data_IF_958772799270
#
_entry.id   IF_958772799270
#
_cell.length_a   1.000
_cell.length_b   1.000
_cell.length_c   1.000
_cell.angle_alpha   90.00
_cell.angle_beta   90.00
_cell.angle_gamma   90.00
#
_symmetry.space_group_name_H-M   'P 1'
#
loop_
_entity.id
_entity.type
_entity.pdbx_description
1 polymer ?
#
# COMPACT_ATOMS: atom_id res chain seq x y z
N UNK A 1 2.29 18.61 -0.35
CA UNK A 1 1.93 17.57 0.78
C UNK A 1 1.62 15.90 0.18
N UNK A 2 2.18 15.26 0.22
CA UNK A 2 2.45 13.78 -0.56
C UNK A 2 1.00 13.06 -0.09
N UNK A 3 0.17 12.50 -0.53
CA UNK A 3 -0.83 11.37 -0.05
C UNK A 3 -0.57 9.97 -0.07
N UNK A 4 -0.96 9.35 0.62
CA UNK A 4 -0.83 8.13 0.83
C UNK A 4 -2.42 7.14 1.19
N UNK A 5 -2.54 5.98 0.17
CA UNK A 5 -3.22 5.70 0.55
C UNK A 5 -2.79 4.39 1.22
N UNK A 6 -3.70 3.68 2.80
CA UNK A 6 -3.49 2.57 3.68
C UNK A 6 -4.55 1.52 3.37
N UNK A 7 -4.34 0.20 3.03
CA UNK A 7 -5.42 -0.35 2.86
C UNK A 7 -4.51 -1.99 3.68
N UNK A 8 -5.35 -2.17 4.74
CA UNK A 8 -5.04 -3.41 5.96
C UNK A 8 -6.23 -3.51 6.70
N UNK A 9 -6.05 -4.98 7.23
CA UNK A 9 -7.43 -5.23 6.98
C UNK A 9 -7.58 -5.59 8.92
N UNK A 10 -6.24 -4.94 9.54
CA UNK A 10 -6.31 -4.27 10.98
C UNK A 10 -6.00 -3.39 11.43
N UNK A 11 -7.26 -2.90 11.85
CA UNK A 11 -7.48 -1.40 12.25
C UNK A 11 -6.52 -1.23 12.89
N UNK A 12 -5.58 -1.78 14.08
CA UNK A 12 -5.06 -1.52 15.03
C UNK A 12 -3.34 -0.62 14.27
N UNK A 13 -3.33 -1.73 13.14
CA UNK A 13 -1.90 -1.02 12.20
C UNK A 13 -2.56 0.47 11.23
N UNK A 14 -3.77 0.20 10.55
CA UNK A 14 -3.60 1.19 10.26
C UNK A 14 -4.02 2.62 10.98
N UNK A 15 -4.52 2.86 11.99
CA UNK A 15 -4.90 3.52 12.68
C UNK A 15 -2.76 4.16 13.47
N UNK A 16 -2.12 3.39 13.59
CA UNK A 16 -0.70 3.70 14.13
C UNK A 16 0.13 4.07 12.65
N UNK A 17 -0.66 3.38 11.70
CA UNK A 17 0.45 3.91 10.58
C UNK A 17 -0.08 5.39 10.14
N UNK A 18 -1.25 5.58 10.28
CA UNK A 18 -2.12 6.94 9.43
C UNK A 18 -1.24 8.57 10.42
N UNK A 19 -1.59 8.02 11.89
CA UNK A 19 -0.89 8.43 13.08
C UNK A 19 0.63 8.87 12.74
N UNK A 20 1.52 8.12 12.74
CA UNK A 20 2.71 8.12 12.54
C UNK A 20 3.03 8.87 11.03
N UNK A 21 2.53 8.82 10.21
CA UNK A 21 3.10 8.90 8.76
C UNK A 21 2.38 10.56 8.83
N UNK A 22 1.05 10.95 9.30
CA UNK A 22 0.58 12.57 9.61
C UNK A 22 1.31 13.50 10.21
N UNK A 23 2.08 12.84 11.34
CA UNK A 23 3.63 13.24 12.30
C UNK A 23 4.26 13.78 11.26
N UNK A 24 4.51 12.86 10.11
CA UNK A 24 5.56 13.31 9.23
C UNK A 24 5.46 13.86 8.00
N UNK A 25 4.36 14.92 7.97
CA UNK A 25 3.86 15.51 6.80
C UNK A 25 3.36 15.07 5.54
N UNK A 26 2.69 13.68 6.07
CA UNK A 26 1.69 13.21 4.89
C UNK A 26 0.26 13.29 4.81
N UNK A 27 -0.34 13.34 4.06
CA UNK A 27 -2.00 13.06 3.94
C UNK A 27 -1.81 11.54 3.83
N UNK A 28 -3.03 10.92 4.73
CA UNK A 28 -3.38 9.50 5.01
C UNK A 28 -4.85 9.13 4.84
N UNK A 29 -4.91 8.41 4.34
CA UNK A 29 -6.40 7.99 4.06
C UNK A 29 -6.37 6.48 3.94
N UNK A 30 -7.02 5.86 5.27
CA UNK A 30 -6.79 4.49 5.40
C UNK A 30 -8.29 3.66 5.11
N UNK A 31 -8.50 2.21 4.42
CA UNK A 31 -9.74 1.61 4.78
C UNK A 31 -9.19 -0.02 5.11
N UNK A 32 -9.84 -0.42 6.28
CA UNK A 32 -9.50 -2.05 6.44
C UNK A 32 -10.33 -2.88 5.75
N UNK A 33 -10.99 -2.77 4.37
CA UNK A 33 -11.91 -3.80 3.84
C UNK A 33 -11.24 -3.53 2.27
N UNK A 34 -10.49 -4.22 1.61
CA UNK A 34 -10.16 -4.15 0.23
C UNK A 34 -11.25 -3.48 -0.78
N UNK A 35 -12.56 -4.12 -0.47
CA UNK A 35 -13.86 -3.50 -1.28
C UNK A 35 -13.42 -2.41 -1.00
N UNK A 36 -14.15 -1.73 0.02
CA UNK A 36 -14.14 -0.37 0.41
C UNK A 36 -13.06 0.46 -0.24
N UNK A 37 -11.57 -0.17 0.12
CA UNK A 37 -11.12 0.78 -0.26
C UNK A 37 -11.04 0.83 -2.28
N UNK A 38 -11.10 0.02 -2.99
CA UNK A 38 -11.52 -0.35 -4.41
C UNK A 38 -12.64 0.65 -5.08
N UNK A 39 -13.83 0.13 -4.12
CA UNK A 39 -14.85 1.75 -4.17
C UNK A 39 -14.62 2.96 -4.08
N UNK A 40 -13.76 3.27 -3.38
CA UNK A 40 -12.94 4.60 -2.91
C UNK A 40 -12.55 5.19 -3.54
N UNK A 41 -11.58 4.40 -4.35
CA UNK A 41 -10.19 4.54 -5.21
C UNK A 41 -10.61 5.60 -6.12
N UNK A 42 -9.78 6.29 -5.98
CA UNK A 42 -9.39 7.65 -7.62
C UNK A 42 -7.96 7.66 -8.01
N UNK A 43 -8.64 7.74 -9.28
CA UNK A 43 -6.62 7.67 -10.11
C UNK A 43 -6.24 9.10 -9.96
N UNK A 44 -5.42 9.28 -9.95
CA UNK A 44 -4.41 10.59 -9.23
C UNK A 44 -4.35 11.48 -8.15
N UNK A 45 -5.17 10.36 -7.17
CA UNK A 45 -5.72 10.94 -5.97
C UNK A 45 -4.20 10.52 -5.01
N UNK A 46 -3.75 10.03 -5.33
CA UNK A 46 -2.79 9.36 -4.48
C UNK A 46 -1.26 9.24 -4.97
N UNK A 47 -0.28 9.39 -3.94
CA UNK A 47 1.34 9.72 -4.63
C UNK A 47 1.81 8.35 -4.36
N UNK A 48 1.53 7.58 -3.61
CA UNK A 48 1.80 6.32 -2.80
C UNK A 48 0.85 5.29 -2.38
N UNK A 49 0.25 3.99 -2.60
CA UNK A 49 -0.23 3.21 -2.09
C UNK A 49 0.40 1.99 -1.04
N UNK A 50 0.01 1.71 -0.15
CA UNK A 50 0.35 0.93 0.81
C UNK A 50 -0.64 0.02 1.56
N UNK A 51 0.09 -1.44 0.68
CA UNK A 51 -1.41 -2.18 0.41
C UNK A 51 -0.57 -3.77 1.41
N UNK A 52 -2.00 -3.67 1.85
CA UNK A 52 -0.96 -5.33 2.90
C UNK A 52 -1.21 -6.59 1.90
N UNK A 53 -0.72 -7.17 1.87
CA UNK A 53 -0.85 -8.89 0.95
C UNK A 53 -2.30 -9.75 1.59
N UNK A 54 -2.44 -9.98 2.76
CA UNK A 54 -3.22 -11.24 3.43
C UNK A 54 -4.18 -10.09 3.38
N UNK A 55 -5.40 -10.05 3.04
CA UNK A 55 -6.61 -9.66 3.62
C UNK A 55 -7.74 -10.70 3.30
N UNK A 56 -8.71 -10.61 3.80
CA UNK A 56 -9.87 -11.22 3.57
C UNK A 56 -10.78 -10.75 2.55
N UNK A 57 -11.95 -11.84 1.43
CA UNK A 57 -12.02 -11.08 -0.09
C UNK A 57 -11.52 -11.11 -0.89
N UNK A 58 -9.98 -10.23 -1.10
CA UNK A 58 -9.67 -10.19 -1.92
C UNK A 58 -8.07 -9.52 -1.31
N UNK A 59 -7.06 -10.22 -1.90
CA UNK A 59 -5.60 -9.52 -1.34
C UNK A 59 -5.31 -8.86 -2.22
N UNK A 60 -3.81 -8.53 -1.89
CA UNK A 60 -3.25 -7.20 -1.47
C UNK A 60 -2.69 -6.95 -3.34
N UNK A 61 -2.58 -8.37 -4.22
CA UNK A 61 -2.11 -8.28 -5.29
C UNK A 61 -3.29 -8.10 -5.97
N UNK A 62 -4.51 -9.32 -5.66
CA UNK A 62 -5.98 -8.80 -6.33
C UNK A 62 -6.49 -7.30 -6.28
N UNK A 63 -6.51 -6.62 -5.06
CA UNK A 63 -6.47 -5.18 -4.92
C UNK A 63 -5.76 -4.38 -6.11
N UNK A 64 -4.94 -4.30 -5.78
CA UNK A 64 -4.10 -3.65 -7.04
C UNK A 64 -4.24 -3.91 -8.16
N UNK A 65 -4.79 -5.20 -8.94
CA UNK A 65 -4.84 -5.29 -10.37
C UNK A 65 -6.31 -4.51 -10.79
N UNK A 66 -7.16 -4.46 -9.71
CA UNK A 66 -8.45 -4.17 -10.07
C UNK A 66 -8.26 -2.54 -9.84
N UNK A 67 -6.96 -1.92 -9.16
CA UNK A 67 -6.65 -0.70 -9.10
C UNK A 67 -6.27 0.07 -10.59
N UNK A 68 -5.61 -0.93 -10.85
CA UNK A 68 -4.76 -0.54 -12.29
C UNK A 68 -5.83 -0.20 -13.41
N UNK A 69 -7.19 -1.31 -13.28
CA UNK A 69 -8.18 -1.34 -14.61
C UNK A 69 -8.57 0.50 -14.08
N UNK A 70 -9.08 0.76 -13.14
CA UNK A 70 -8.91 2.38 -13.05
C UNK A 70 -8.40 3.49 -13.07
N UNK A 71 -6.60 2.95 -13.73
CA UNK A 71 -5.80 4.07 -13.57
C UNK A 71 -5.10 4.36 -12.75
N UNK A 72 -3.41 4.09 -12.87
CA UNK A 72 -2.74 4.21 -11.20
C UNK A 72 -1.82 4.32 -12.02
N UNK A 73 -1.28 6.17 -11.34
CA UNK A 73 -0.15 6.96 -11.52
C UNK A 73 0.76 6.86 -10.24
N UNK A 74 0.41 6.28 -9.31
CA UNK A 74 1.17 6.25 -8.29
C UNK A 74 2.19 5.35 -7.88
N UNK A 75 2.79 5.28 -7.03
CA UNK A 75 3.74 4.11 -6.55
C UNK A 75 3.06 3.18 -5.52
N UNK A 76 3.77 2.04 -5.42
CA UNK A 76 2.93 1.02 -4.66
C UNK A 76 3.89 0.15 -3.91
N UNK A 77 3.61 0.04 -2.89
CA UNK A 77 4.58 -0.44 -1.58
C UNK A 77 3.56 -1.89 -1.08
N UNK A 78 3.90 -3.11 -1.01
CA UNK A 78 2.93 -4.11 -0.74
C UNK A 78 4.06 -4.19 0.62
N UNK A 79 2.96 -4.63 1.94
CA UNK A 79 3.64 -5.18 2.90
C UNK A 79 3.01 -5.84 4.00
N UNK A 80 3.76 -7.06 4.76
CA UNK A 80 2.95 -8.45 4.90
C UNK A 80 3.84 -8.59 6.14
N UNK A 81 3.21 -9.50 7.57
CA UNK A 81 4.06 -10.12 8.45
C UNK A 81 4.53 -11.14 8.03
N UNK A 82 4.21 -11.69 6.78
CA UNK A 82 5.01 -12.95 5.85
C UNK A 82 6.51 -12.89 5.18
N UNK A 83 6.56 -13.92 4.69
CA UNK A 83 7.38 -13.85 3.46
C UNK A 83 7.24 -13.01 2.13
N UNK A 84 8.04 -12.56 1.80
CA UNK A 84 8.07 -11.86 0.61
C UNK A 84 7.07 -12.89 -0.17
N UNK A 85 6.04 -12.14 -1.26
CA UNK A 85 5.42 -13.14 -2.07
C UNK A 85 5.69 -13.01 -3.43
N UNK A 86 7.04 -12.35 -3.97
CA UNK A 86 7.62 -11.56 -5.14
C UNK A 86 7.28 -12.21 -6.11
N UNK A 87 7.30 -14.04 -6.17
CA UNK A 87 7.21 -15.04 -7.02
C UNK A 87 5.67 -14.52 -7.42
N UNK A 88 4.79 -15.29 -6.43
CA UNK A 88 3.40 -15.30 -6.91
C UNK A 88 3.37 -13.71 -7.23
N UNK A 89 3.95 -12.25 -7.13
CA UNK A 89 3.23 -10.92 -7.98
C UNK A 89 3.99 -11.51 -9.05
N UNK A 90 5.49 -11.79 -9.40
CA UNK A 90 5.10 -12.13 -11.16
C UNK A 90 4.58 -13.16 -11.75
N UNK A 91 3.87 -13.69 -10.86
CA UNK A 91 3.04 -15.08 -11.86
C UNK A 91 1.69 -14.12 -12.23
N UNK A 92 1.40 -12.81 -10.88
CA UNK A 92 -0.27 -11.81 -11.82
C UNK A 92 0.36 -11.01 -12.46
N UNK A 93 1.55 -10.59 -11.87
CA UNK A 93 2.01 -9.01 -12.65
C UNK A 93 3.34 -9.61 -13.70
N UNK A 94 3.12 -10.07 -14.47
CA UNK A 94 4.45 -10.70 -15.34
C UNK A 94 5.42 -9.13 -15.88
N UNK A 95 4.36 -8.10 -16.68
CA UNK A 95 5.56 -7.13 -17.29
C UNK A 95 5.28 -5.74 -15.83
N UNK A 96 5.30 -6.28 -14.43
CA UNK A 96 5.12 -4.86 -13.86
C UNK A 96 6.43 -4.91 -12.81
N UNK A 97 7.11 -4.35 -12.74
CA UNK A 97 8.25 -3.86 -11.92
C UNK A 97 7.99 -3.58 -11.06
N UNK A 98 7.49 -4.06 -9.56
CA UNK A 98 7.28 -3.24 -8.37
C UNK A 98 8.18 -4.26 -7.15
N UNK A 99 9.41 -3.32 -7.05
CA UNK A 99 10.17 -3.91 -6.46
C UNK A 99 10.00 -3.48 -4.13
N UNK A 100 9.14 -2.80 -4.38
CA UNK A 100 8.68 -2.03 -2.79
C UNK A 100 7.99 -3.20 -2.01
N UNK A 101 8.62 -4.04 -0.74
CA UNK A 101 7.97 -5.05 -0.15
C UNK A 101 8.18 -4.53 1.00
N UNK A 102 7.45 -4.38 2.27
CA UNK A 102 8.38 -4.24 3.73
C UNK A 102 7.82 -5.28 3.89
N UNK A 103 8.04 -5.59 4.85
CA UNK A 103 8.02 -6.65 5.98
C UNK A 103 7.61 -6.07 7.43
N UNK A 104 6.30 -6.64 8.00
CA UNK A 104 5.88 -6.25 9.46
C UNK A 104 6.96 -7.10 10.65
N UNK A 105 6.63 -6.78 11.66
CA UNK A 105 6.48 -5.94 11.98
C UNK A 105 7.60 -4.52 11.34
N UNK A 106 7.36 -3.15 11.54
CA UNK A 106 7.82 -2.11 11.21
C UNK A 106 7.98 -0.47 12.12
N UNK A 107 9.11 -0.02 12.15
CA UNK A 107 8.83 1.22 12.84
C UNK A 107 8.48 2.55 11.94
N UNK A 108 7.32 3.58 12.59
CA UNK A 108 7.64 4.53 11.90
C UNK A 108 8.77 5.34 11.06
N UNK A 109 9.53 5.01 11.80
CA UNK A 109 10.78 5.74 11.30
C UNK A 109 11.26 5.63 10.08
N UNK A 110 11.25 3.65 9.97
CA UNK A 110 11.73 2.80 9.08
C UNK A 110 11.23 3.32 7.14
N UNK A 111 9.37 2.85 7.97
CA UNK A 111 7.97 2.72 7.04
C UNK A 111 8.62 4.47 6.63
N UNK A 112 8.63 5.27 7.21
CA UNK A 112 8.75 6.63 6.95
C UNK A 112 9.74 7.05 5.40
N UNK A 113 11.11 6.09 6.03
CA UNK A 113 12.05 6.43 5.01
C UNK A 113 12.01 5.45 3.75
N UNK A 114 11.54 4.23 3.97
CA UNK A 114 10.61 3.76 2.70
C UNK A 114 10.13 4.09 1.39
N UNK A 115 9.19 4.85 2.32
CA UNK A 115 7.76 5.66 1.57
C UNK A 115 8.72 6.80 0.97
N UNK A 116 9.38 7.77 1.56
CA UNK A 116 10.40 8.82 1.12
C UNK A 116 11.13 8.09 0.20
N UNK A 117 11.87 7.20 0.21
CA UNK A 117 12.71 6.51 -0.97
C UNK A 117 11.49 6.06 -2.14
N UNK A 118 11.33 5.79 -2.06
CA UNK A 118 9.90 5.19 -3.22
C UNK A 118 9.76 6.46 -3.88
N UNK A 119 8.70 7.17 -3.30
CA UNK A 119 8.87 8.47 -3.55
C UNK A 119 9.68 9.09 -4.43
N UNK A 120 10.89 9.58 -3.90
CA UNK A 120 11.53 9.86 -4.76
C UNK A 120 12.12 9.41 -5.77
N UNK A 121 12.14 7.91 -6.24
CA UNK A 121 12.64 7.19 -7.24
C UNK A 121 12.26 7.84 -8.77
#
# INVERSE_FOLDING_TARGET
MKKILVVDDEADITISIKNGLQRNGFQVDTFNDPVTALENYRADAYDLLLIDIRMPKMNGFELYREIKKKGVTSKVCFFTAFEVYYDEFKKVFPTLDVKCFIRKPITIMDLTAHINSELAS
#
